data_IF_666783910073
#
_entry.id   IF_666783910073
#
_cell.length_a   1.000
_cell.length_b   1.000
_cell.length_c   1.000
_cell.angle_alpha   90.00
_cell.angle_beta   90.00
_cell.angle_gamma   90.00
#
_symmetry.space_group_name_H-M   'P 1'
#
loop_
_entity.id
_entity.type
_entity.pdbx_description
1 polymer ?
#
# COMPACT_ATOMS: atom_id res chain seq x y z
N UNK A 1 -10.76 -31.59 -8.54
CA UNK A 1 -12.07 -32.37 -7.96
C UNK A 1 -13.59 -31.72 -8.12
N UNK A 2 -13.31 -30.47 -8.98
CA UNK A 2 -14.62 -30.30 -9.64
C UNK A 2 -15.39 -30.31 -11.13
N UNK A 3 -14.47 -31.65 -11.60
CA UNK A 3 -14.48 -31.98 -13.06
C UNK A 3 -15.95 -33.04 -13.03
N UNK A 4 -15.95 -33.83 -11.81
CA UNK A 4 -16.27 -35.33 -11.09
C UNK A 4 -17.67 -35.39 -11.15
N UNK A 5 -17.82 -33.68 -10.58
CA UNK A 5 -19.73 -33.45 -10.20
C UNK A 5 -20.14 -33.15 -10.97
N UNK A 6 -19.97 -32.81 -12.11
CA UNK A 6 -20.88 -32.19 -13.17
C UNK A 6 -21.54 -33.58 -14.42
N UNK A 7 -20.70 -34.30 -14.62
CA UNK A 7 -20.90 -35.34 -15.31
C UNK A 7 -21.87 -36.74 -14.98
N UNK A 8 -22.32 -36.40 -13.82
CA UNK A 8 -22.91 -37.70 -12.75
C UNK A 8 -24.36 -36.76 -12.84
N UNK A 9 -24.62 -35.47 -12.44
CA UNK A 9 -25.88 -34.86 -12.88
C UNK A 9 -26.78 -34.53 -14.23
N UNK A 10 -25.48 -34.49 -15.06
CA UNK A 10 -26.17 -34.71 -16.33
C UNK A 10 -26.74 -36.22 -17.25
N UNK A 11 -26.25 -37.19 -16.53
CA UNK A 11 -26.75 -38.41 -16.76
C UNK A 11 -27.92 -38.96 -16.19
N UNK A 12 -28.06 -37.85 -15.10
CA UNK A 12 -29.62 -38.41 -13.94
C UNK A 12 -30.63 -37.95 -14.71
N UNK A 13 -30.06 -36.22 -15.87
CA UNK A 13 -31.21 -35.90 -16.11
C UNK A 13 -31.64 -36.32 -17.53
N UNK A 14 -31.11 -36.86 -17.76
CA UNK A 14 -30.87 -37.72 -19.54
C UNK A 14 -31.81 -38.99 -19.30
N UNK A 15 -31.72 -39.88 -18.08
CA UNK A 15 -32.85 -41.06 -17.75
C UNK A 15 -34.29 -40.45 -17.58
N UNK A 16 -34.41 -39.19 -16.31
CA UNK A 16 -35.75 -38.70 -16.25
C UNK A 16 -36.25 -37.81 -17.27
N UNK A 17 -35.66 -37.38 -18.40
CA UNK A 17 -36.19 -36.90 -20.02
C UNK A 17 -36.75 -38.28 -20.72
N UNK A 18 -35.96 -39.29 -20.78
CA UNK A 18 -36.49 -40.79 -21.45
C UNK A 18 -37.55 -41.43 -21.29
N UNK A 19 -37.68 -41.39 -20.00
CA UNK A 19 -38.80 -42.49 -18.86
C UNK A 19 -39.92 -41.53 -19.32
N UNK A 20 -40.22 -39.86 -19.09
CA UNK A 20 -41.17 -39.18 -19.25
C UNK A 20 -42.00 -38.81 -21.08
N UNK A 21 -40.61 -39.33 -21.89
CA UNK A 21 -41.53 -39.50 -23.17
C UNK A 21 -41.96 -40.82 -23.65
N UNK A 22 -41.54 -42.13 -22.71
CA UNK A 22 -42.06 -43.48 -22.63
C UNK A 22 -43.23 -43.44 -22.19
N UNK A 23 -43.91 -42.90 -21.34
CA UNK A 23 -44.96 -42.84 -20.76
C UNK A 23 -46.22 -42.00 -21.23
N UNK A 24 -45.92 -41.11 -21.82
CA UNK A 24 -47.02 -40.31 -22.84
C UNK A 24 -47.45 -40.99 -24.36
N UNK A 25 -46.93 -42.55 -24.51
CA UNK A 25 -47.29 -42.84 -25.69
C UNK A 25 -48.79 -43.46 -25.40
N UNK A 26 -49.10 -44.19 -24.72
CA UNK A 26 -50.58 -45.08 -24.59
C UNK A 26 -51.55 -44.08 -23.68
N UNK A 27 -51.33 -42.78 -23.93
CA UNK A 27 -52.65 -42.03 -23.67
C UNK A 27 -53.43 -41.07 -24.72
N UNK A 28 -54.98 -41.08 -24.53
CA UNK A 28 -56.05 -40.65 -25.61
C UNK A 28 -55.92 -39.36 -25.55
N UNK A 29 -56.32 -39.19 -26.97
CA UNK A 29 -55.49 -37.50 -27.60
C UNK A 29 -56.15 -36.49 -26.59
N UNK A 30 -57.35 -35.96 -26.06
CA UNK A 30 -57.46 -35.07 -25.33
C UNK A 30 -57.12 -34.97 -23.67
N UNK A 31 -55.96 -35.22 -23.31
CA UNK A 31 -55.42 -35.48 -22.13
C UNK A 31 -53.96 -34.85 -22.46
N UNK A 32 -53.50 -35.19 -23.38
CA UNK A 32 -52.37 -34.96 -23.60
C UNK A 32 -51.92 -33.18 -23.80
N UNK A 33 -52.90 -32.37 -24.43
CA UNK A 33 -52.40 -30.94 -24.38
C UNK A 33 -52.72 -30.03 -22.83
N UNK A 34 -53.38 -30.66 -22.00
CA UNK A 34 -52.82 -30.31 -20.34
C UNK A 34 -51.67 -30.83 -19.77
N UNK A 35 -50.91 -31.66 -20.10
CA UNK A 35 -50.04 -32.48 -19.65
C UNK A 35 -48.58 -31.88 -20.02
N UNK A 36 -48.76 -31.04 -21.60
CA UNK A 36 -47.47 -30.78 -22.13
C UNK A 36 -47.20 -29.32 -21.78
N UNK A 37 -48.92 -28.61 -21.35
CA UNK A 37 -48.43 -27.12 -20.93
C UNK A 37 -47.55 -27.00 -19.69
N UNK A 38 -48.40 -27.77 -18.79
CA UNK A 38 -47.67 -28.36 -17.26
C UNK A 38 -45.67 -28.53 -16.97
N UNK A 39 -45.58 -29.47 -18.46
CA UNK A 39 -44.06 -29.27 -18.19
C UNK A 39 -43.41 -28.05 -18.77
N UNK A 40 -43.95 -27.80 -19.61
CA UNK A 40 -42.95 -26.61 -20.01
C UNK A 40 -42.82 -25.29 -19.29
N UNK A 41 -44.34 -25.33 -18.30
CA UNK A 41 -44.22 -24.19 -17.23
C UNK A 41 -43.09 -24.28 -16.27
N UNK A 42 -43.42 -26.48 -15.60
CA UNK A 42 -41.91 -26.80 -14.78
C UNK A 42 -40.36 -26.32 -15.60
N UNK A 43 -40.42 -26.86 -16.35
CA UNK A 43 -39.32 -26.65 -17.42
C UNK A 43 -39.04 -25.34 -17.39
N UNK A 44 -39.42 -24.07 -17.27
CA UNK A 44 -39.48 -22.72 -17.74
C UNK A 44 -38.89 -22.22 -16.16
N UNK A 45 -39.76 -23.03 -14.99
CA UNK A 45 -39.78 -22.27 -13.49
C UNK A 45 -38.11 -22.96 -13.37
N UNK A 46 -38.00 -24.03 -14.04
CA UNK A 46 -36.78 -24.55 -13.43
C UNK A 46 -35.33 -24.28 -13.79
N UNK A 47 -35.44 -24.07 -15.15
CA UNK A 47 -34.18 -23.41 -16.01
C UNK A 47 -34.16 -21.58 -14.98
N UNK A 48 -35.29 -20.84 -14.79
CA UNK A 48 -35.27 -19.21 -14.70
C UNK A 48 -34.84 -19.84 -12.82
N UNK A 49 -34.84 -20.94 -12.28
CA UNK A 49 -34.46 -20.71 -10.79
C UNK A 49 -32.81 -21.26 -10.58
N UNK A 50 -32.51 -22.03 -11.72
CA UNK A 50 -30.74 -22.17 -11.72
C UNK A 50 -30.26 -21.13 -12.55
N UNK A 51 -30.95 -20.18 -13.50
CA UNK A 51 -30.71 -19.12 -14.06
C UNK A 51 -30.06 -18.14 -12.66
N UNK A 52 -31.35 -18.09 -12.33
CA UNK A 52 -31.48 -16.37 -11.28
C UNK A 52 -30.04 -16.77 -9.74
N UNK A 53 -29.94 -18.22 -9.29
CA UNK A 53 -29.17 -18.74 -8.89
C UNK A 53 -27.98 -18.42 -9.07
N UNK A 54 -27.66 -18.45 -10.15
CA UNK A 54 -26.27 -18.45 -10.53
C UNK A 54 -25.55 -17.18 -11.11
N UNK A 55 -26.92 -15.82 -11.26
CA UNK A 55 -26.86 -14.92 -11.40
C UNK A 55 -26.59 -14.38 -10.05
N UNK A 56 -27.23 -14.62 -8.76
CA UNK A 56 -26.85 -14.04 -7.63
C UNK A 56 -25.91 -14.26 -6.92
N UNK A 57 -25.02 -15.60 -7.26
CA UNK A 57 -23.73 -15.91 -7.00
C UNK A 57 -22.66 -15.05 -7.79
N UNK A 58 -22.70 -14.40 -8.70
CA UNK A 58 -21.94 -13.96 -9.62
C UNK A 58 -22.12 -12.35 -9.20
N UNK A 59 -22.80 -12.00 -9.02
CA UNK A 59 -23.13 -10.47 -8.38
C UNK A 59 -22.44 -10.17 -6.90
N UNK A 60 -22.34 -11.38 -6.05
CA UNK A 60 -21.48 -11.74 -4.79
C UNK A 60 -19.48 -11.92 -4.77
N UNK A 61 -19.39 -11.62 -5.64
CA UNK A 61 -17.94 -11.53 -6.42
C UNK A 61 -18.01 -10.38 -7.23
N UNK A 62 -18.63 -9.40 -6.35
CA UNK A 62 -17.81 -8.11 -6.83
C UNK A 62 -16.93 -7.54 -5.78
N UNK A 63 -15.73 -7.76 -6.57
CA UNK A 63 -14.55 -6.93 -5.59
C UNK A 63 -14.75 -5.47 -5.94
N UNK A 64 -15.32 -4.63 -4.52
CA UNK A 64 -14.88 -3.43 -4.71
C UNK A 64 -14.21 -3.01 -5.46
N UNK A 65 -14.13 -1.80 -6.87
CA UNK A 65 -12.92 -1.67 -7.76
C UNK A 65 -12.07 -1.09 -6.69
N UNK A 66 -10.71 -1.46 -6.02
CA UNK A 66 -9.79 -1.15 -5.99
C UNK A 66 -8.59 -1.61 -6.68
N UNK A 67 -8.08 -1.08 -7.51
CA UNK A 67 -7.08 -1.00 -8.48
C UNK A 67 -6.59 -1.97 -8.36
N UNK A 68 -7.01 -3.32 -9.44
CA UNK A 68 -6.21 -4.48 -8.94
C UNK A 68 -5.17 -4.62 -10.37
N UNK A 69 -4.04 -4.32 -9.88
CA UNK A 69 -2.39 -4.22 -10.50
C UNK A 69 -2.24 -5.83 -10.27
N UNK A 70 -2.33 -6.88 -11.78
CA UNK A 70 -2.66 -8.34 -11.68
C UNK A 70 -0.96 -8.63 -11.31
N UNK A 71 0.12 -7.65 -11.94
CA UNK A 71 1.62 -8.24 -11.82
C UNK A 71 1.65 -7.92 -10.19
N UNK A 72 2.69 -8.99 -9.24
CA UNK A 72 3.38 -8.81 -8.12
C UNK A 72 4.31 -7.69 -8.35
N UNK A 73 4.32 -6.69 -8.23
CA UNK A 73 4.87 -5.53 -8.32
C UNK A 73 5.19 -5.17 -6.63
N UNK A 74 6.22 -3.93 -6.15
CA UNK A 74 6.63 -3.79 -5.34
C UNK A 74 5.24 -3.16 -4.40
N UNK A 75 4.39 -2.42 -5.43
CA UNK A 75 3.31 -1.69 -4.84
C UNK A 75 2.24 -2.73 -4.60
N UNK A 76 2.54 -3.57 -5.53
CA UNK A 76 1.22 -4.68 -5.39
C UNK A 76 1.38 -5.82 -4.38
N UNK A 77 2.09 -5.82 -2.85
CA UNK A 77 2.29 -6.44 -2.18
C UNK A 77 0.54 -6.78 -1.42
N UNK A 78 0.13 -8.32 -1.40
CA UNK A 78 -0.94 -8.58 -0.88
C UNK A 78 -0.25 -9.31 0.53
N UNK A 79 -1.12 -8.81 1.88
CA UNK A 79 -1.09 -9.48 3.13
C UNK A 79 -2.79 -10.28 3.12
N UNK A 80 -2.93 -11.77 3.38
CA UNK A 80 -3.64 -12.72 3.44
C UNK A 80 -4.28 -12.85 4.81
N UNK A 81 -5.53 -12.23 5.58
CA UNK A 81 -5.91 -11.89 7.08
C UNK A 81 -7.04 -12.93 6.83
N UNK A 82 -7.34 -13.29 7.81
CA UNK A 82 -8.70 -13.70 8.27
C UNK A 82 -9.54 -12.65 8.86
N UNK A 83 -10.62 -12.29 8.07
CA UNK A 83 -11.72 -11.92 8.66
C UNK A 83 -12.41 -12.37 10.12
N UNK A 84 -13.48 -11.86 10.81
CA UNK A 84 -14.17 -12.50 11.74
C UNK A 84 -15.30 -13.46 11.42
N UNK A 85 -15.36 -13.39 10.07
CA UNK A 85 -16.77 -14.06 9.51
C UNK A 85 -15.67 -15.58 8.63
N UNK A 86 -14.89 -15.69 9.22
CA UNK A 86 -13.50 -17.09 9.04
C UNK A 86 -13.24 -17.32 7.68
N UNK A 87 -13.48 -16.05 6.81
CA UNK A 87 -12.90 -15.97 5.23
C UNK A 87 -11.78 -15.38 5.43
N UNK A 88 -11.00 -16.00 4.09
CA UNK A 88 -9.80 -15.51 3.90
C UNK A 88 -9.99 -14.21 2.75
N UNK A 89 -9.11 -12.67 3.45
CA UNK A 89 -9.25 -11.85 2.58
C UNK A 89 -7.88 -11.20 2.27
N UNK A 90 -7.82 -11.32 0.80
CA UNK A 90 -6.42 -10.19 0.37
C UNK A 90 -6.86 -8.95 1.10
N UNK A 91 -5.41 -8.20 1.58
CA UNK A 91 -5.78 -6.50 1.99
C UNK A 91 -4.70 -6.64 1.26
N UNK A 92 -4.76 -5.20 0.43
CA UNK A 92 -3.19 -4.31 0.30
C UNK A 92 -2.71 -3.90 0.85
N UNK A 93 -1.25 -4.37 1.22
CA UNK A 93 0.03 -3.47 1.32
C UNK A 93 0.70 -2.22 1.12
N UNK A 94 0.49 -1.32 1.83
CA UNK A 94 1.42 0.32 1.15
C UNK A 94 2.41 0.14 1.73
N UNK A 95 3.27 -0.31 0.51
CA UNK A 95 4.75 0.12 0.72
C UNK A 95 5.53 0.75 1.95
N UNK A 96 6.59 0.29 2.56
CA UNK A 96 7.15 0.46 3.27
C UNK A 96 7.78 2.20 3.39
N UNK A 97 7.86 3.00 4.40
CA UNK A 97 8.30 4.46 4.17
C UNK A 97 9.65 4.23 4.57
N UNK A 98 10.63 4.73 3.48
CA UNK A 98 12.21 5.34 4.23
C UNK A 98 12.14 6.25 5.66
N UNK A 99 13.53 5.89 6.26
CA UNK A 99 13.67 6.71 7.44
C UNK A 99 13.69 7.91 7.15
N UNK A 100 14.06 9.03 7.72
CA UNK A 100 14.69 10.34 7.22
C UNK A 100 15.89 10.22 8.11
N UNK A 101 16.75 10.75 6.84
CA UNK A 101 18.23 10.45 7.05
C UNK A 101 18.79 11.99 6.94
N UNK A 102 19.97 12.13 8.12
CA UNK A 102 21.01 12.89 8.18
C UNK A 102 21.30 13.32 6.74
N UNK A 103 21.23 14.75 6.48
CA UNK A 103 22.21 15.53 5.20
C UNK A 103 23.49 15.19 5.19
N UNK A 104 24.26 15.67 6.30
CA UNK A 104 25.82 15.18 5.94
C UNK A 104 26.10 13.58 6.25
N UNK A 105 26.09 12.96 7.32
CA UNK A 105 26.40 11.49 7.61
C UNK A 105 25.55 10.40 6.58
N UNK A 106 24.62 10.87 6.78
CA UNK A 106 23.27 9.84 6.14
C UNK A 106 22.55 8.83 7.28
N UNK A 107 22.93 8.94 8.63
CA UNK A 107 22.46 8.54 9.41
C UNK A 107 21.13 8.91 9.78
N UNK A 108 20.40 7.11 9.80
CA UNK A 108 19.11 7.50 10.15
C UNK A 108 18.82 8.42 11.46
N UNK A 109 17.85 9.31 11.16
CA UNK A 109 17.18 10.73 12.29
C UNK A 109 16.22 9.57 13.23
N UNK A 110 16.93 10.36 14.94
CA UNK A 110 16.22 9.33 15.65
C UNK A 110 14.91 10.63 16.22
N UNK A 111 13.83 10.25 16.94
CA UNK A 111 12.72 11.15 17.38
C UNK A 111 11.59 11.46 16.09
N UNK A 112 11.82 10.78 14.49
CA UNK A 112 10.98 10.92 13.59
C UNK A 112 10.39 9.80 13.21
N UNK A 113 9.23 10.36 13.02
CA UNK A 113 8.29 8.98 12.71
C UNK A 113 8.59 8.90 11.60
N UNK A 114 9.08 7.61 11.13
CA UNK A 114 8.57 7.42 9.38
C UNK A 114 7.43 6.92 8.63
N UNK A 115 7.39 7.93 7.71
CA UNK A 115 5.72 8.05 7.19
C UNK A 115 5.94 8.30 5.85
N UNK A 116 4.96 7.86 5.33
CA UNK A 116 4.88 8.49 3.99
C UNK A 116 4.25 9.93 3.58
N UNK A 117 5.12 10.60 2.28
CA UNK A 117 5.08 12.04 1.90
C UNK A 117 3.43 12.40 2.88
N UNK A 118 2.73 11.53 1.75
CA UNK A 118 1.15 12.10 2.09
C UNK A 118 0.73 12.10 3.52
N UNK A 119 1.30 10.94 4.15
CA UNK A 119 1.02 11.22 5.97
C UNK A 119 1.78 11.78 6.59
N UNK A 120 3.00 12.39 6.08
CA UNK A 120 3.51 13.32 6.66
C UNK A 120 2.61 14.53 7.04
N UNK A 121 1.65 14.81 5.62
CA UNK A 121 0.50 16.38 5.80
C UNK A 121 -0.18 16.41 6.69
N UNK A 122 -0.47 15.39 7.28
CA UNK A 122 -1.72 15.12 8.48
C UNK A 122 -1.07 14.77 9.50
N UNK A 123 0.23 14.48 9.80
CA UNK A 123 0.85 14.38 11.54
C UNK A 123 0.45 15.99 12.08
N UNK A 124 0.87 15.78 12.88
CA UNK A 124 1.45 17.62 13.94
C UNK A 124 3.32 17.60 13.82
N UNK A 125 3.77 19.02 13.85
CA UNK A 125 4.68 19.10 14.00
C UNK A 125 5.74 18.19 14.88
N UNK A 126 5.48 18.14 16.06
CA UNK A 126 6.27 16.80 17.13
C UNK A 126 6.68 15.94 16.59
N UNK A 127 6.01 14.87 15.72
CA UNK A 127 6.30 13.93 15.45
C UNK A 127 7.57 13.83 14.19
N UNK A 128 7.37 15.24 13.36
CA UNK A 128 8.54 15.41 11.63
C UNK A 128 9.73 15.98 12.33
N UNK A 129 9.81 16.91 13.71
CA UNK A 129 10.95 17.52 14.11
C UNK A 129 11.48 17.40 15.68
N UNK A 130 12.75 17.45 15.84
CA UNK A 130 12.85 17.00 17.43
C UNK A 130 13.31 18.54 17.59
N UNK A 131 12.98 19.05 18.95
CA UNK A 131 13.58 20.42 19.49
C UNK A 131 15.14 20.67 19.53
N UNK A 132 15.47 21.20 18.89
CA UNK A 132 16.87 21.50 19.09
C UNK A 132 17.36 22.44 17.57
N UNK A 133 18.03 23.40 17.14
CA UNK A 133 18.95 23.42 16.07
C UNK A 133 18.98 22.19 14.98
N UNK A 134 18.93 23.00 14.10
CA UNK A 134 18.56 22.03 12.59
C UNK A 134 18.17 20.25 13.03
N UNK A 135 17.25 20.53 14.04
CA UNK A 135 16.17 19.21 14.28
C UNK A 135 15.51 19.08 12.97
N UNK A 136 15.33 17.68 12.71
CA UNK A 136 14.66 17.21 11.44
C UNK A 136 15.31 17.27 10.20
N UNK A 137 16.88 18.02 10.05
CA UNK A 137 17.63 17.06 8.73
C UNK A 137 19.11 17.01 9.48
N UNK A 138 19.29 17.05 10.41
CA UNK A 138 20.85 16.83 10.97
C UNK A 138 20.47 16.19 12.46
N UNK A 139 21.55 15.40 12.69
CA UNK A 139 22.21 14.62 13.59
C UNK A 139 22.24 15.33 14.38
N UNK A 140 22.53 14.73 16.26
CA UNK A 140 23.37 15.55 16.81
C UNK A 140 24.72 15.84 17.01
N UNK A 141 25.30 14.93 16.14
CA UNK A 141 27.12 14.56 16.25
C UNK A 141 27.27 15.87 14.96
N UNK A 142 26.60 15.66 14.45
CA UNK A 142 26.88 16.83 13.21
C UNK A 142 26.45 18.53 13.44
N UNK A 143 25.60 18.70 14.32
CA UNK A 143 25.24 19.69 14.93
C UNK A 143 26.21 20.38 15.88
N UNK A 144 26.73 19.12 16.43
CA UNK A 144 27.62 19.57 17.62
C UNK A 144 28.97 19.93 16.97
N UNK A 145 29.72 19.28 15.93
CA UNK A 145 30.65 19.68 14.97
C UNK A 145 30.63 20.50 13.97
N UNK A 146 29.53 21.12 13.46
CA UNK A 146 28.65 22.82 13.31
C UNK A 146 29.92 24.12 14.34
N UNK A 147 28.77 23.61 15.38
CA UNK A 147 29.15 24.63 16.69
C UNK A 147 30.75 24.72 16.89
N UNK A 148 31.10 23.36 17.30
CA UNK A 148 32.87 23.28 17.35
C UNK A 148 33.65 24.14 16.23
N UNK A 149 33.24 23.47 15.17
CA UNK A 149 33.75 23.90 14.04
C UNK A 149 33.93 25.69 13.91
N UNK A 150 32.57 26.35 13.49
CA UNK A 150 32.40 27.57 13.18
C UNK A 150 32.88 28.10 14.87
N UNK A 151 33.06 28.19 15.82
CA UNK A 151 33.47 28.74 16.94
C UNK A 151 34.93 28.54 17.02
N UNK A 152 35.55 27.48 16.54
CA UNK A 152 37.35 27.19 16.60
C UNK A 152 37.82 28.60 15.19
N UNK A 153 37.47 28.33 14.56
CA UNK A 153 37.47 29.25 12.83
C UNK A 153 37.26 31.07 13.57
N UNK A 154 35.95 31.00 14.22
CA UNK A 154 35.97 32.48 14.23
C UNK A 154 37.01 32.83 15.31
N UNK A 155 37.52 32.08 16.53
CA UNK A 155 38.85 32.40 17.27
C UNK A 155 40.03 32.37 16.57
N UNK A 156 39.97 31.58 15.63
CA UNK A 156 41.09 31.19 14.91
C UNK A 156 41.33 32.51 14.24
N UNK A 157 40.26 32.99 13.68
CA UNK A 157 40.07 34.64 12.83
C UNK A 157 40.50 35.84 13.39
N UNK A 158 40.37 35.96 15.06
CA UNK A 158 40.74 36.65 15.83
C UNK A 158 41.93 36.84 16.24
N UNK A 159 42.69 35.98 16.37
CA UNK A 159 44.11 35.58 16.65
C UNK A 159 44.62 36.05 15.65
N UNK A 160 44.78 35.43 14.23
CA UNK A 160 45.20 36.22 13.21
C UNK A 160 45.22 37.75 12.65
N UNK A 161 43.95 38.11 13.16
CA UNK A 161 44.03 39.22 12.98
C UNK A 161 44.40 40.47 13.83
N UNK A 162 44.40 39.91 15.15
CA UNK A 162 45.04 40.83 16.47
C UNK A 162 46.98 40.50 16.34
N UNK A 163 47.44 39.29 15.92
CA UNK A 163 48.90 38.90 15.14
C UNK A 163 49.54 39.69 14.11
N UNK A 164 48.31 40.03 13.31
CA UNK A 164 48.87 41.24 11.77
C UNK A 164 48.75 42.24 12.47
N UNK A 165 47.92 42.75 13.07
CA UNK A 165 47.93 44.32 14.06
C UNK A 165 49.20 44.43 14.84
N UNK A 166 49.61 43.46 15.55
CA UNK A 166 50.75 43.89 16.48
C UNK A 166 52.00 43.69 15.19
N UNK A 167 51.77 43.00 14.36
CA UNK A 167 53.50 43.12 13.07
C UNK A 167 53.07 44.42 12.75
N UNK A 168 51.98 44.67 12.23
CA UNK A 168 51.99 46.24 11.52
C UNK A 168 52.70 47.38 12.40
N UNK A 169 52.26 47.04 13.79
CA UNK A 169 52.70 48.49 14.78
C UNK A 169 53.68 48.20 15.28
N UNK A 170 54.38 46.81 15.19
CA UNK A 170 56.23 46.77 14.96
C UNK A 170 56.64 47.42 13.85
N UNK A 171 56.08 46.93 13.02
CA UNK A 171 57.02 47.45 11.17
C UNK A 171 56.85 48.96 11.48
N UNK A 172 56.03 49.35 11.96
CA UNK A 172 55.68 51.28 11.82
C UNK A 172 56.63 51.82 12.78
N UNK A 173 56.73 50.92 14.18
CA UNK A 173 57.77 51.51 15.08
C UNK A 173 59.37 51.60 14.42
N UNK A 174 59.25 50.38 13.61
CA UNK A 174 60.89 49.94 13.18
C UNK A 174 61.56 51.30 12.20
N UNK A 175 60.18 51.63 11.25
CA UNK A 175 60.23 52.51 10.59
C UNK A 175 60.40 53.82 11.29
N UNK A 176 59.91 54.42 12.41
CA UNK A 176 60.07 55.68 12.66
C UNK A 176 61.46 55.50 13.42
N UNK A 177 62.28 54.83 13.70
CA UNK A 177 63.59 54.86 15.01
C UNK A 177 64.81 54.68 13.49
N UNK A 178 64.26 54.60 12.54
CA UNK A 178 65.44 54.57 11.37
C UNK A 178 65.39 56.00 10.16
N UNK A 179 64.70 56.86 10.81
CA UNK A 179 64.08 58.10 10.43
C UNK A 179 65.12 59.81 11.12
N UNK A 180 65.92 59.31 11.98
CA UNK A 180 66.40 60.22 12.67
C UNK A 180 68.28 59.98 12.59
#
# INVERSE_FOLDING_TARGET
MHTIFCVNVWHRYRLFFFSLFFHSANLHPNERISHIENLNFLVFCFLDSIYNNTYQQWLNVSPTEEEIHVYNTRSNKIKVVKTPGGKLVAQHVKKAASRVKCGDCGSALAGISTLRPRQYAQVSKTHKTVQRAYGGSRCANCVKERIVRAFLIEEQKIVKRVLKEQQDKEKKAAKKTGKK
#
